data_IF_719203019370
#
_entry.id   IF_719203019370
#
_cell.length_a   1.000
_cell.length_b   1.000
_cell.length_c   1.000
_cell.angle_alpha   90.00
_cell.angle_beta   90.00
_cell.angle_gamma   90.00
#
_symmetry.space_group_name_H-M   'P 1'
#
loop_
_entity.id
_entity.type
_entity.pdbx_description
1 polymer ?
#
# COMPACT_ATOMS: atom_id res chain seq x y z
N UNK A 1 -14.33 4.70 -5.35
CA UNK A 1 -12.79 4.44 -4.55
C UNK A 1 -13.28 2.82 -3.80
N UNK A 2 -14.13 2.70 -3.23
CA UNK A 2 -14.43 1.38 -2.92
C UNK A 2 -14.27 0.47 -3.93
N UNK A 3 -15.50 0.34 -4.81
CA UNK A 3 -15.10 -0.40 -5.90
C UNK A 3 -13.69 -0.78 -6.82
N UNK A 4 -13.38 0.34 -6.44
CA UNK A 4 -11.62 0.18 -7.53
C UNK A 4 -10.87 -0.48 -6.68
N UNK A 5 -11.09 -0.21 -5.04
CA UNK A 5 -9.92 -1.29 -4.12
C UNK A 5 -10.51 -2.93 -3.73
N UNK A 6 -11.86 -2.69 -4.11
CA UNK A 6 -12.80 -4.03 -4.26
C UNK A 6 -11.99 -4.89 -5.56
N UNK A 7 -11.92 -4.18 -6.55
CA UNK A 7 -11.28 -4.76 -7.57
C UNK A 7 -10.09 -5.20 -8.12
N UNK A 8 -9.25 -4.27 -7.24
CA UNK A 8 -7.51 -4.66 -7.23
C UNK A 8 -7.19 -5.83 -5.50
N UNK A 9 -8.61 -6.34 -5.06
CA UNK A 9 -8.29 -7.21 -4.09
C UNK A 9 -8.03 -6.47 -2.67
N UNK A 10 -7.94 -5.19 -2.57
CA UNK A 10 -7.45 -4.42 -2.06
C UNK A 10 -8.44 -4.04 -0.43
N UNK A 11 -8.39 -3.56 1.07
CA UNK A 11 -9.02 -2.82 1.48
C UNK A 11 -9.64 -1.64 1.90
N UNK A 12 -10.82 -1.45 2.36
CA UNK A 12 -11.87 -0.94 1.54
C UNK A 12 -12.53 -0.06 2.75
N UNK A 13 -12.66 1.11 2.75
CA UNK A 13 -13.89 2.00 3.73
C UNK A 13 -14.99 1.87 4.07
N UNK A 14 -15.71 1.12 3.08
CA UNK A 14 -17.12 0.25 3.05
C UNK A 14 -17.82 1.67 3.71
N UNK A 15 -17.90 2.91 3.61
CA UNK A 15 -18.15 4.07 3.25
C UNK A 15 -18.21 4.75 1.85
N UNK A 16 -19.33 6.03 1.95
CA UNK A 16 -19.25 6.84 0.62
C UNK A 16 -18.35 8.07 1.47
N UNK A 17 -18.49 8.04 2.27
CA UNK A 17 -17.82 9.50 3.18
C UNK A 17 -16.09 9.03 2.82
N UNK A 18 -15.64 10.58 2.10
CA UNK A 18 -13.68 10.38 2.09
C UNK A 18 -13.03 10.59 3.33
N UNK A 19 -13.61 10.94 4.28
CA UNK A 19 -12.97 11.00 5.52
C UNK A 19 -12.66 9.47 6.28
N UNK A 20 -13.80 9.11 6.05
CA UNK A 20 -13.60 7.10 6.55
C UNK A 20 -12.38 6.31 6.00
N UNK A 21 -11.77 6.70 4.83
CA UNK A 21 -10.10 6.04 4.11
C UNK A 21 -8.99 6.89 4.91
N UNK A 22 -9.62 7.49 6.03
CA UNK A 22 -8.03 7.93 6.49
C UNK A 22 -7.86 6.24 8.00
N UNK A 23 -9.06 5.25 7.99
CA UNK A 23 -8.93 4.53 9.05
C UNK A 23 -8.86 3.12 8.20
N UNK A 24 -8.31 3.10 6.58
CA UNK A 24 -7.97 2.17 6.52
C UNK A 24 -7.01 1.74 5.87
N UNK A 25 -5.71 0.92 5.64
CA UNK A 25 -4.64 0.91 5.17
C UNK A 25 -3.57 1.41 6.30
N UNK A 26 -2.43 1.38 5.67
CA UNK A 26 -1.28 2.07 6.65
C UNK A 26 -1.33 3.22 6.21
N UNK A 27 -0.73 4.33 7.05
CA UNK A 27 -0.26 5.51 7.23
C UNK A 27 1.22 6.23 6.55
N UNK A 28 1.22 6.72 5.37
CA UNK A 28 2.13 6.87 4.93
C UNK A 28 2.67 8.76 4.74
N UNK A 29 3.89 8.81 4.88
CA UNK A 29 4.61 10.14 4.81
C UNK A 29 5.29 10.61 3.56
N UNK A 30 5.73 9.26 2.90
CA UNK A 30 6.03 9.67 1.56
C UNK A 30 5.07 8.48 0.66
N UNK A 31 4.49 9.25 -0.25
CA UNK A 31 3.26 8.50 -0.84
C UNK A 31 3.92 8.02 -2.28
N UNK A 32 3.22 7.36 -2.69
CA UNK A 32 3.79 6.34 -3.63
C UNK A 32 2.62 6.37 -5.09
N UNK A 33 2.88 6.49 -6.38
CA UNK A 33 1.62 6.40 -7.44
C UNK A 33 0.25 4.94 -6.86
N UNK A 34 -0.63 5.51 -6.78
CA UNK A 34 -1.63 3.73 -6.11
C UNK A 34 -1.58 4.20 -4.75
N UNK A 35 -1.27 5.00 -4.06
CA UNK A 35 -1.80 5.08 -2.30
C UNK A 35 -2.99 6.16 -2.56
N UNK A 36 -3.93 6.04 -1.12
CA UNK A 36 -4.95 6.65 -1.36
C UNK A 36 -4.47 8.61 -0.91
N UNK A 37 -5.41 9.07 -1.16
CA UNK A 37 -4.91 10.55 -0.77
C UNK A 37 -6.48 11.04 -0.53
N UNK A 38 -5.90 11.95 0.65
CA UNK A 38 -7.45 12.04 1.37
C UNK A 38 -7.49 13.68 1.63
N UNK A 39 -8.55 14.39 1.53
CA UNK A 39 -8.44 16.05 1.72
C UNK A 39 -9.19 16.45 2.03
N UNK A 40 -10.15 17.46 3.08
CA UNK A 40 -10.94 18.10 3.51
C UNK A 40 -11.11 19.22 2.35
N UNK A 41 -12.09 19.41 2.75
CA UNK A 41 -13.22 20.58 1.66
C UNK A 41 -13.47 21.78 2.27
N UNK A 42 -14.42 21.69 2.67
CA UNK A 42 -15.44 23.41 3.11
C UNK A 42 -13.93 23.70 4.19
N UNK A 43 -14.24 22.89 5.37
CA UNK A 43 -13.67 23.07 7.08
C UNK A 43 -13.10 22.24 7.14
N UNK A 44 -11.63 21.78 7.93
CA UNK A 44 -10.49 20.77 8.19
C UNK A 44 -11.68 20.10 9.43
N UNK A 45 -12.69 20.91 10.15
CA UNK A 45 -13.20 19.81 11.21
C UNK A 45 -14.46 19.42 10.68
N UNK A 46 -14.93 19.61 9.41
CA UNK A 46 -16.34 19.19 8.92
C UNK A 46 -15.80 18.22 8.58
N UNK A 47 -16.82 16.84 8.22
CA UNK A 47 -17.11 15.41 7.77
C UNK A 47 -16.76 15.59 6.13
N UNK A 48 -17.30 16.92 5.47
CA UNK A 48 -16.92 16.83 3.93
C UNK A 48 -15.52 16.81 3.52
N UNK A 49 -15.38 15.74 2.44
CA UNK A 49 -13.57 15.86 2.22
C UNK A 49 -13.73 14.94 0.96
N UNK A 50 -12.72 14.96 0.26
CA UNK A 50 -11.88 14.09 -1.48
C UNK A 50 -11.59 13.33 -1.24
N UNK A 51 -11.78 12.31 -2.10
CA UNK A 51 -10.70 10.70 -2.03
C UNK A 51 -10.42 10.81 -3.29
N UNK A 52 -8.80 10.03 -3.52
CA UNK A 52 -8.78 9.87 -4.90
C UNK A 52 -7.25 8.93 -4.68
N UNK A 53 -6.83 8.78 -5.96
CA UNK A 53 -6.00 7.85 -6.34
C UNK A 53 -4.62 8.82 -6.15
N UNK A 54 -3.43 8.76 -5.78
CA UNK A 54 -2.21 9.61 -5.68
C UNK A 54 -1.59 9.37 -6.86
N UNK A 55 -1.05 9.77 -8.06
CA UNK A 55 -0.48 9.86 -9.10
C UNK A 55 0.92 10.51 -8.77
N UNK A 56 1.35 11.67 -8.13
CA UNK A 56 2.04 12.42 -8.44
C UNK A 56 1.98 13.86 -7.57
N UNK A 57 3.58 14.67 -7.25
CA UNK A 57 3.07 16.53 -7.02
C UNK A 57 3.07 16.52 -7.99
N UNK A 58 2.36 18.10 -7.88
CA UNK A 58 2.57 19.10 -9.30
C UNK A 58 3.43 20.46 -8.47
N UNK A 59 4.27 20.24 -8.56
CA UNK A 59 5.63 21.16 -7.86
C UNK A 59 4.95 21.06 -6.16
N UNK A 60 5.35 21.90 -5.53
CA UNK A 60 5.33 22.03 -4.16
C UNK A 60 3.91 21.86 -3.17
N UNK A 61 2.83 22.67 -3.79
CA UNK A 61 2.09 23.25 -3.24
C UNK A 61 0.65 22.19 -3.85
N UNK A 62 0.69 21.20 -4.83
CA UNK A 62 -0.26 20.86 -5.11
C UNK A 62 -0.03 19.10 -5.70
N UNK A 63 -1.26 18.29 -5.64
CA UNK A 63 -1.11 16.89 -5.50
C UNK A 63 -2.23 16.49 -6.63
N UNK A 64 -1.26 15.62 -7.59
CA UNK A 64 -2.09 14.98 -8.79
C UNK A 64 -3.29 13.84 -8.04
N UNK A 65 -4.38 14.00 -8.02
CA UNK A 65 -5.02 12.29 -7.79
C UNK A 65 -5.86 12.41 -9.07
N UNK A 66 -5.82 10.72 -9.38
CA UNK A 66 -7.08 10.43 -9.87
C UNK A 66 -8.33 10.19 -9.19
N UNK A 67 -9.29 11.06 -9.49
CA UNK A 67 -10.70 10.57 -9.18
C UNK A 67 -11.41 10.29 -10.22
N UNK A 68 -12.57 8.90 -9.67
CA UNK A 68 -13.48 8.38 -10.50
C UNK A 68 -15.08 9.26 -10.10
N UNK A 69 -15.60 9.20 -10.79
CA UNK A 69 -17.07 10.12 -11.35
C UNK A 69 -17.01 11.74 -10.67
N UNK A 70 -15.80 12.28 -11.10
CA UNK A 70 -15.89 13.61 -11.09
C UNK A 70 -16.62 14.40 -12.76
N UNK A 71 -17.99 14.49 -12.55
CA UNK A 71 -18.67 14.95 -14.46
C UNK A 71 -18.63 13.33 -15.34
N UNK A 72 -19.32 12.40 -14.47
CA UNK A 72 -19.57 11.31 -15.16
C UNK A 72 -18.01 10.46 -15.90
N UNK A 73 -16.72 11.05 -15.30
CA UNK A 73 -15.41 10.88 -16.12
C UNK A 73 -14.63 10.48 -15.19
N UNK A 74 -13.65 9.50 -15.53
CA UNK A 74 -12.23 9.59 -14.49
C UNK A 74 -11.36 10.89 -15.25
N UNK A 75 -10.89 11.26 -13.95
CA UNK A 75 -10.34 12.73 -14.12
C UNK A 75 -8.79 12.87 -13.38
N UNK A 76 -7.93 13.09 -14.17
CA UNK A 76 -6.58 13.51 -12.83
C UNK A 76 -7.27 15.02 -12.65
N UNK A 77 -6.84 15.61 -11.59
CA UNK A 77 -7.18 16.84 -10.84
C UNK A 77 -6.50 17.35 -10.09
N UNK A 78 -5.21 18.10 -9.93
CA UNK A 78 -4.51 18.96 -9.23
C UNK A 78 -5.18 19.60 -7.89
N UNK A 79 -5.11 18.93 -6.34
CA UNK A 79 -5.49 19.68 -5.31
C UNK A 79 -4.63 20.27 -4.51
N UNK A 80 -5.03 21.31 -3.86
CA UNK A 80 -3.81 21.99 -2.68
C UNK A 80 -3.39 21.37 -1.27
N UNK A 81 -2.04 21.26 -1.47
CA UNK A 81 -1.43 20.24 -0.17
C UNK A 81 -1.92 21.08 1.41
N UNK A 82 -2.84 21.99 1.41
CA UNK A 82 -3.18 22.79 2.23
C UNK A 82 -4.34 22.24 2.94
N UNK A 83 -5.30 21.55 1.87
CA UNK A 83 -6.23 20.54 1.73
C UNK A 83 -5.76 18.90 2.41
N UNK A 84 -4.77 18.77 2.47
CA UNK A 84 -4.26 17.53 2.78
C UNK A 84 -4.12 16.58 4.28
N UNK A 85 -5.31 15.70 4.29
CA UNK A 85 -5.56 14.99 5.64
C UNK A 85 -4.63 13.81 5.78
N UNK A 86 -4.05 13.08 4.56
CA UNK A 86 -2.89 12.27 5.08
C UNK A 86 -3.38 11.06 3.56
N UNK A 87 -1.97 10.48 3.86
CA UNK A 87 -2.11 9.46 2.56
C UNK A 87 -2.28 7.90 3.39
N UNK A 88 -3.12 7.02 2.46
CA UNK A 88 -3.10 5.39 2.76
C UNK A 88 -2.48 4.58 1.55
N UNK A 89 -1.67 3.60 2.14
CA UNK A 89 -1.49 2.70 1.65
C UNK A 89 -1.92 1.41 2.26
N UNK A 90 -3.59 1.18 0.85
CA UNK A 90 -3.93 -0.13 1.12
C UNK A 90 -3.52 -1.49 1.18
N UNK A 91 -3.82 -1.85 1.60
CA UNK A 91 -3.39 -3.63 1.98
C UNK A 91 -4.30 -4.61 1.52
N UNK A 92 -3.84 -5.86 0.91
CA UNK A 92 -4.44 -7.10 0.26
C UNK A 92 -5.69 -7.24 1.12
N UNK A 93 -7.24 -7.76 0.77
CA UNK A 93 -7.93 -7.99 1.33
C UNK A 93 -8.17 -9.96 1.85
N UNK A 94 -6.84 -10.13 1.16
CA UNK A 94 -7.46 -11.72 0.74
C UNK A 94 -5.45 -12.40 1.45
N UNK A 95 -5.63 -13.58 1.87
CA UNK A 95 -4.35 -14.28 2.10
C UNK A 95 -3.83 -13.76 1.04
N UNK A 96 -2.55 -13.64 1.11
CA UNK A 96 -0.83 -13.35 -0.03
C UNK A 96 -0.60 -14.72 -0.20
N UNK A 97 -0.49 -14.90 -1.08
CA UNK A 97 0.15 -16.38 -1.62
C UNK A 97 1.19 -16.00 -2.83
N UNK A 98 2.41 -16.23 -2.43
CA UNK A 98 2.95 -16.61 -3.18
C UNK A 98 3.54 -17.82 -3.85
N UNK A 99 3.90 -17.48 -5.69
CA UNK A 99 3.89 -19.14 -6.07
C UNK A 99 5.44 -19.64 -5.98
N UNK A 100 5.70 -20.32 -6.15
CA UNK A 100 6.80 -21.39 -5.37
C UNK A 100 8.17 -21.73 -6.63
N UNK A 101 8.66 -19.62 -6.51
CA UNK A 101 9.63 -19.24 -7.22
C UNK A 101 10.86 -18.68 -6.46
N UNK A 102 11.63 -18.86 -6.75
CA UNK A 102 12.95 -17.94 -6.16
C UNK A 102 13.44 -17.22 -6.69
N UNK A 103 13.30 -15.79 -6.01
CA UNK A 103 13.62 -14.38 -6.57
C UNK A 103 14.92 -13.82 -5.70
N UNK A 104 15.95 -13.29 -6.35
CA UNK A 104 17.41 -12.87 -5.19
C UNK A 104 17.79 -11.57 -6.72
N UNK A 105 18.62 -10.77 -5.59
CA UNK A 105 19.23 -10.27 -6.88
C UNK A 105 19.49 -10.27 -8.29
N UNK A 106 18.99 -9.21 -9.08
CA UNK A 106 18.51 -9.27 -10.19
C UNK A 106 17.54 -9.73 -10.91
N UNK A 107 16.31 -10.55 -10.39
CA UNK A 107 15.68 -10.85 -10.96
C UNK A 107 14.25 -9.48 -11.09
N UNK A 108 13.49 -9.89 -12.02
CA UNK A 108 12.41 -8.83 -12.62
C UNK A 108 10.93 -9.76 -12.38
N UNK A 109 10.42 -8.40 -12.49
CA UNK A 109 8.52 -8.83 -12.76
C UNK A 109 7.45 -8.74 -11.44
N UNK A 110 6.71 -9.39 -11.85
CA UNK A 110 5.29 -9.05 -10.75
C UNK A 110 5.73 -9.30 -9.62
N UNK A 111 6.41 -10.73 -9.83
CA UNK A 111 6.70 -11.26 -8.12
C UNK A 111 7.88 -10.55 -7.67
N UNK A 112 8.53 -9.77 -8.20
CA UNK A 112 9.34 -9.12 -7.59
C UNK A 112 8.59 -7.40 -7.03
N UNK A 113 7.48 -7.08 -7.97
CA UNK A 113 6.82 -5.83 -6.88
C UNK A 113 5.98 -6.69 -6.13
N UNK A 114 5.63 -7.60 -5.78
CA UNK A 114 4.17 -8.26 -4.93
C UNK A 114 5.57 -8.54 -3.50
N UNK A 115 7.02 -9.35 -3.85
CA UNK A 115 7.77 -8.73 -2.50
C UNK A 115 8.17 -7.28 -2.06
N UNK A 116 8.00 -6.52 -2.92
CA UNK A 116 8.74 -5.31 -2.89
C UNK A 116 7.33 -4.35 -1.80
N UNK A 117 5.87 -4.59 -2.51
CA UNK A 117 4.64 -4.22 -1.88
C UNK A 117 4.80 -4.98 0.08
N UNK A 118 5.32 -6.14 -0.35
CA UNK A 118 4.89 -6.83 0.99
C UNK A 118 6.06 -6.39 2.38
N UNK A 119 7.11 -6.32 1.68
CA UNK A 119 7.89 -5.81 2.61
C UNK A 119 7.37 -4.48 2.93
N UNK A 120 7.09 -3.62 2.24
CA UNK A 120 6.85 -1.95 2.45
C UNK A 120 5.89 -2.19 3.86
N UNK A 121 4.65 -3.51 3.43
CA UNK A 121 3.63 -3.25 4.26
C UNK A 121 4.02 -4.38 5.80
N UNK A 122 5.31 -4.76 5.70
CA UNK A 122 5.86 -4.95 6.65
C UNK A 122 6.78 -3.81 7.58
N UNK A 123 7.09 -2.58 7.15
CA UNK A 123 7.53 -1.44 7.05
C UNK A 123 9.50 -1.73 6.81
N UNK A 124 9.65 -2.05 5.72
CA UNK A 124 11.01 -2.67 5.17
C UNK A 124 10.96 -1.41 4.03
N UNK A 125 12.04 -0.69 3.70
CA UNK A 125 12.52 0.19 3.05
C UNK A 125 12.84 -0.63 1.66
N UNK A 126 11.87 -0.74 0.29
CA UNK A 126 12.20 -1.34 -0.82
C UNK A 126 12.91 -0.35 -1.88
N UNK A 127 12.42 1.14 -1.42
CA UNK A 127 12.46 2.05 -2.83
C UNK A 127 11.02 2.15 -3.37
N UNK A 128 11.10 2.22 -4.86
CA UNK A 128 9.97 1.90 -5.36
C UNK A 128 8.88 0.68 -5.53
N UNK A 129 8.02 0.00 -5.69
CA UNK A 129 7.71 -1.50 -6.43
C UNK A 129 7.89 -1.19 -7.76
N UNK A 130 9.26 -1.52 -8.43
CA UNK A 130 9.48 -1.20 -9.55
C UNK A 130 9.37 -2.37 -10.43
N UNK A 131 9.49 -3.37 -9.82
CA UNK A 131 9.56 -4.77 -10.11
C UNK A 131 10.99 -4.94 -10.45
N UNK A 132 11.98 -4.79 -10.00
CA UNK A 132 13.27 -4.75 -10.50
C UNK A 132 14.11 -5.35 -8.94
N UNK A 133 14.62 -6.16 -8.48
CA UNK A 133 14.83 -6.76 -7.33
C UNK A 133 16.92 -6.17 -7.72
N UNK A 134 16.92 -4.63 -7.32
CA UNK A 134 18.09 -4.06 -6.85
C UNK A 134 18.58 -4.60 -5.36
N UNK A 135 19.27 -3.60 -4.88
CA UNK A 135 20.35 -3.37 -3.58
C UNK A 135 19.54 -2.97 -2.80
N UNK A 136 18.65 -2.21 -2.23
CA UNK A 136 17.08 -1.57 -1.97
C UNK A 136 16.50 -2.72 -1.67
N UNK A 137 16.16 -3.55 -2.58
CA UNK A 137 14.93 -4.55 -2.44
C UNK A 137 16.09 -5.81 -1.43
N UNK A 138 17.63 -6.01 -2.14
CA UNK A 138 17.86 -7.25 -1.27
C UNK A 138 18.59 -6.78 0.17
N UNK A 139 18.52 -5.81 0.74
CA UNK A 139 18.74 -4.99 1.82
C UNK A 139 17.94 -5.12 2.88
N UNK A 140 16.80 -4.56 2.38
CA UNK A 140 15.41 -5.11 3.10
C UNK A 140 14.90 -6.63 3.04
N UNK A 141 15.38 -7.24 2.34
CA UNK A 141 15.05 -8.65 2.69
C UNK A 141 15.62 -9.26 3.81
N UNK A 142 17.15 -8.61 3.43
CA UNK A 142 18.11 -9.21 4.41
C UNK A 142 17.59 -8.67 5.93
N UNK A 143 17.01 -7.62 5.88
CA UNK A 143 16.52 -7.27 7.54
C UNK A 143 15.49 -7.79 7.99
N UNK A 144 14.11 -8.01 6.73
CA UNK A 144 12.69 -9.22 7.12
C UNK A 144 13.75 -10.47 7.43
N UNK A 145 14.61 -10.76 6.83
CA UNK A 145 14.98 -12.43 7.69
C UNK A 145 15.99 -12.29 8.71
N UNK A 146 16.85 -11.21 9.30
CA UNK A 146 16.88 -10.63 10.73
C UNK A 146 16.00 -10.65 11.62
N UNK A 147 15.05 -10.81 11.24
CA UNK A 147 13.79 -10.80 12.23
C UNK A 147 13.62 -12.28 12.75
N UNK A 148 13.95 -13.27 11.90
CA UNK A 148 13.52 -14.18 12.78
C UNK A 148 15.05 -15.38 12.73
N UNK A 149 15.22 -15.74 13.26
CA UNK A 149 16.06 -16.44 13.76
C UNK A 149 16.37 -18.03 12.84
N UNK A 150 15.32 -18.31 12.40
CA UNK A 150 15.05 -19.09 11.63
C UNK A 150 15.53 -19.46 10.39
N UNK A 151 15.77 -18.47 9.99
CA UNK A 151 16.02 -17.81 8.49
C UNK A 151 17.84 -17.59 8.30
N UNK A 152 18.06 -17.89 7.02
CA UNK A 152 19.43 -17.57 6.93
C UNK A 152 19.29 -16.06 6.17
N UNK A 153 20.59 -15.17 6.43
CA UNK A 153 19.79 -13.55 6.07
C UNK A 153 21.13 -13.17 5.03
N UNK A 154 20.56 -13.99 3.49
CA UNK A 154 21.41 -14.39 2.51
C UNK A 154 20.75 -13.57 1.03
N UNK A 155 19.69 -12.29 1.62
CA UNK A 155 18.71 -11.60 0.52
C UNK A 155 18.39 -12.29 -0.68
N UNK A 156 18.10 -13.91 -0.18
CA UNK A 156 17.37 -14.53 -1.37
C UNK A 156 16.02 -15.01 -0.76
N UNK A 157 14.87 -14.72 -1.89
CA UNK A 157 13.57 -15.15 -1.45
C UNK A 157 13.20 -16.69 -1.47
N UNK A 158 13.38 -17.34 -0.82
CA UNK A 158 13.52 -18.93 -0.98
C UNK A 158 12.38 -19.20 -0.05
N UNK A 159 12.04 -20.61 -0.43
CA UNK A 159 10.80 -21.37 0.22
C UNK A 159 10.73 -20.50 2.12
N UNK A 160 12.00 -21.09 2.85
CA UNK A 160 11.72 -20.35 4.10
C UNK A 160 11.27 -19.12 4.71
N UNK A 161 11.74 -18.25 3.96
CA UNK A 161 11.57 -16.63 3.42
C UNK A 161 10.35 -16.53 3.11
N UNK A 162 9.76 -17.28 2.21
CA UNK A 162 8.73 -17.04 1.63
C UNK A 162 7.35 -17.95 2.63
N UNK A 163 7.68 -18.35 3.14
CA UNK A 163 7.14 -19.21 4.08
C UNK A 163 6.55 -18.05 5.72
N UNK A 164 7.17 -17.54 6.02
CA UNK A 164 7.68 -16.91 6.64
C UNK A 164 6.65 -15.26 6.44
N UNK A 165 7.29 -15.03 5.26
CA UNK A 165 6.49 -13.88 4.86
C UNK A 165 5.03 -13.73 4.34
N UNK A 166 4.22 -15.39 3.88
CA UNK A 166 3.00 -15.08 4.23
C UNK A 166 2.40 -15.40 5.38
N UNK A 167 3.01 -16.08 6.26
CA UNK A 167 2.82 -16.24 7.64
C UNK A 167 2.36 -14.96 8.39
N UNK A 168 3.77 -13.56 8.75
CA UNK A 168 3.62 -12.51 9.14
C UNK A 168 2.32 -11.48 8.01
N UNK A 169 2.17 -11.44 6.88
CA UNK A 169 1.39 -10.72 6.00
C UNK A 169 -0.12 -11.46 6.79
N UNK A 170 -0.40 -12.75 6.89
CA UNK A 170 -1.55 -13.06 7.35
C UNK A 170 -1.77 -13.20 8.38
N UNK A 171 -1.14 -13.16 9.32
CA UNK A 171 -1.26 -12.70 11.01
C UNK A 171 -1.98 -11.50 10.87
N UNK A 172 -1.23 -10.26 9.97
CA UNK A 172 -1.69 -9.20 9.94
C UNK A 172 -2.92 -8.92 9.31
N UNK A 173 -3.02 -9.58 8.52
CA UNK A 173 -4.57 -9.76 8.02
C UNK A 173 -5.70 -10.05 8.76
N UNK A 174 -5.83 -10.93 9.22
CA UNK A 174 -6.54 -12.16 10.50
C UNK A 174 -6.89 -11.13 11.42
N UNK A 175 -5.86 -10.82 12.43
CA UNK A 175 -6.14 -9.61 13.28
C UNK A 175 -7.63 -8.50 13.09
N UNK A 176 -6.89 -8.08 11.54
CA UNK A 176 -7.31 -6.97 11.27
C UNK A 176 -9.15 -7.55 10.92
N UNK A 177 -9.32 -8.31 10.42
CA UNK A 177 -9.99 -8.98 9.88
C UNK A 177 -11.10 -8.91 11.43
N UNK A 178 -10.81 -9.68 12.39
CA UNK A 178 -11.50 -9.79 13.83
C UNK A 178 -11.78 -8.71 13.70
N UNK A 179 -10.95 -7.34 14.15
CA UNK A 179 -10.96 -6.05 14.29
C UNK A 179 -12.16 -5.49 13.82
N UNK A 180 -12.70 -5.70 12.45
CA UNK A 180 -13.15 -5.48 11.71
C UNK A 180 -14.69 -6.12 11.86
N UNK A 181 -15.08 -7.14 12.45
CA UNK A 181 -16.58 -7.89 12.68
C UNK A 181 -16.65 -7.67 14.22
N UNK A 182 -15.95 -7.16 15.00
CA UNK A 182 -16.45 -6.57 16.71
C UNK A 182 -16.82 -5.29 16.21
N UNK A 183 -16.51 -3.97 15.34
CA UNK A 183 -16.95 -2.93 15.46
C UNK A 183 -17.45 -2.46 14.20
#
# INVERSE_FOLDING_TARGET
>A
MNWCAHKAGLERSYSLGARSWLRVGMQVTNPEPGDIVIFWRKDIKSWEGHVGIFTGFAGNNRIYCLGGNQGRQVSISARGRDKLLGFRRLRPNTEVRFPRKIIKKGSTGELVVLLQDTLKIMGFNVGTSDGVFGTKTEDALKEFQSTNENLKIDGVFNKNTREYAEAVLNGVASVKKFLQDIF
#
